data_IF_329890526834
#
_entry.id   IF_329890526834
#
_cell.length_a   1.000
_cell.length_b   1.000
_cell.length_c   1.000
_cell.angle_alpha   90.00
_cell.angle_beta   90.00
_cell.angle_gamma   90.00
#
_symmetry.space_group_name_H-M   'P 1'
#
loop_
_entity.id
_entity.type
_entity.pdbx_description
1 polymer ?
#
# COMPACT_ATOMS: atom_id res chain seq x y z
N UNK A 1 -7.02 -12.32 17.07
CA UNK A 1 -7.00 -10.78 16.42
C UNK A 1 -5.63 -10.15 15.41
N UNK A 2 -4.35 -10.23 15.85
CA UNK A 2 -3.01 -10.07 14.97
C UNK A 2 -3.44 -11.32 13.67
N UNK A 3 -3.19 -12.24 13.72
CA UNK A 3 -3.63 -12.76 12.38
C UNK A 3 -3.98 -11.99 11.37
N UNK A 4 -5.27 -12.10 11.71
CA UNK A 4 -6.91 -11.68 10.17
C UNK A 4 -5.96 -10.14 9.82
N UNK A 5 -5.00 -9.32 10.12
CA UNK A 5 -4.37 -8.09 9.52
C UNK A 5 -3.40 -8.42 9.49
N UNK A 6 -2.58 -9.65 9.70
CA UNK A 6 -1.37 -9.83 8.68
C UNK A 6 -1.79 -10.19 7.80
N UNK A 7 -2.90 -11.49 7.26
CA UNK A 7 -3.22 -12.10 6.24
C UNK A 7 -4.04 -10.99 5.22
N UNK A 8 -4.40 -10.00 5.68
CA UNK A 8 -5.13 -9.00 4.85
C UNK A 8 -4.27 -8.23 3.88
N UNK A 9 -3.12 -7.72 4.90
CA UNK A 9 -1.64 -7.18 4.38
C UNK A 9 -1.25 -8.14 3.47
N UNK A 10 -1.21 -8.95 3.78
CA UNK A 10 -0.48 -10.12 2.86
C UNK A 10 -0.65 -10.71 1.82
N UNK A 11 -2.26 -10.54 1.77
CA UNK A 11 -3.07 -10.92 0.40
C UNK A 11 -3.04 -9.34 -0.28
N UNK A 12 -3.52 -8.18 0.49
CA UNK A 12 -3.61 -7.24 -0.88
C UNK A 12 -1.50 -6.85 -1.29
N UNK A 13 -0.62 -7.07 -0.47
CA UNK A 13 0.38 -6.76 -0.57
C UNK A 13 0.89 -8.09 -2.39
N UNK A 14 0.45 -9.17 -1.84
CA UNK A 14 0.28 -10.24 -3.53
C UNK A 14 -0.30 -9.51 -4.13
N UNK A 15 -1.46 -9.24 -4.14
CA UNK A 15 -2.54 -9.14 -5.34
C UNK A 15 -1.83 -7.53 -5.75
N UNK A 16 -1.36 -6.73 -4.83
CA UNK A 16 -0.61 -5.90 -5.69
C UNK A 16 0.92 -6.24 -6.88
N UNK A 17 1.51 -7.16 -6.08
CA UNK A 17 2.74 -7.37 -6.94
C UNK A 17 2.68 -8.06 -7.93
N UNK A 18 1.26 -9.12 -8.29
CA UNK A 18 0.96 -9.56 -9.21
C UNK A 18 0.14 -8.68 -10.66
N UNK A 19 0.00 -7.61 -9.97
CA UNK A 19 -1.23 -6.41 -10.85
C UNK A 19 0.35 -5.25 -11.44
N UNK A 20 1.22 -5.36 -10.32
CA UNK A 20 2.76 -3.96 -10.26
C UNK A 20 2.63 -4.14 -12.06
N UNK A 21 3.23 -5.21 -12.53
CA UNK A 21 3.50 -4.83 -14.16
C UNK A 21 2.48 -4.65 -15.10
N UNK A 22 1.52 -4.12 -15.27
CA UNK A 22 0.59 -3.94 -15.99
C UNK A 22 0.40 -2.51 -15.39
N UNK A 23 0.51 -1.58 -14.32
CA UNK A 23 0.01 -0.86 -13.77
C UNK A 23 1.39 0.33 -13.89
N UNK A 24 2.56 -0.25 -13.77
CA UNK A 24 3.75 0.62 -13.49
C UNK A 24 3.80 1.69 -14.80
N UNK A 25 3.73 1.00 -15.77
CA UNK A 25 3.73 2.05 -16.86
C UNK A 25 2.76 3.20 -16.90
N UNK A 26 1.82 3.25 -16.33
CA UNK A 26 0.27 4.42 -16.35
C UNK A 26 0.05 4.87 -15.23
N UNK A 27 0.44 4.29 -13.74
CA UNK A 27 0.18 4.72 -12.77
C UNK A 27 2.20 5.14 -11.68
N UNK A 28 2.76 4.89 -12.72
CA UNK A 28 4.23 5.48 -11.40
C UNK A 28 4.59 6.42 -10.59
N UNK A 29 4.68 6.43 -9.49
CA UNK A 29 4.69 7.47 -8.63
C UNK A 29 3.65 7.91 -8.01
N UNK A 30 2.41 7.38 -8.35
CA UNK A 30 0.69 7.06 -7.15
C UNK A 30 1.28 6.01 -5.90
N UNK A 31 -0.21 6.24 -5.28
CA UNK A 31 -0.53 5.53 -4.06
C UNK A 31 -1.77 4.85 -4.46
N UNK A 32 -1.28 3.54 -4.21
CA UNK A 32 -2.60 2.66 -4.62
C UNK A 32 -3.27 2.57 -3.47
N UNK A 33 -4.75 2.40 -3.34
CA UNK A 33 -5.29 1.98 -2.16
C UNK A 33 -5.77 0.95 -2.49
N UNK A 34 -5.60 -0.41 -1.50
CA UNK A 34 -5.50 -2.03 -1.73
C UNK A 34 -6.89 -2.22 -0.39
N UNK A 35 -7.81 -2.93 -0.97
CA UNK A 35 -8.67 -3.52 -0.15
C UNK A 35 -8.67 -4.71 0.03
N UNK A 36 -9.20 -5.89 0.44
CA UNK A 36 -9.17 -7.16 0.19
C UNK A 36 -8.99 -7.89 -1.43
N UNK A 37 -7.86 -7.81 -1.65
CA UNK A 37 -6.56 -8.08 -2.74
C UNK A 37 -6.93 -7.33 -4.02
N UNK A 38 -7.74 -6.09 -4.28
CA UNK A 38 -7.98 -5.52 -5.22
C UNK A 38 -7.47 -4.11 -5.26
N UNK A 39 -7.11 -3.25 -5.93
CA UNK A 39 -6.62 -1.87 -6.09
C UNK A 39 -8.17 -1.25 -6.45
N UNK A 40 -8.58 0.03 -5.31
CA UNK A 40 -9.82 0.57 -5.16
C UNK A 40 -9.66 1.90 -6.10
N UNK A 41 -8.56 2.41 -6.08
CA UNK A 41 -8.28 3.68 -6.88
C UNK A 41 -6.74 3.89 -6.40
N UNK A 42 -5.81 4.81 -7.34
CA UNK A 42 -4.68 5.91 -7.73
C UNK A 42 -5.02 7.20 -6.99
N UNK A 43 -3.77 7.60 -6.28
CA UNK A 43 -3.87 8.89 -5.84
C UNK A 43 -2.61 9.33 -6.03
N UNK A 44 -2.43 11.01 -5.96
CA UNK A 44 -1.07 11.36 -6.12
C UNK A 44 -0.21 11.30 -5.07
N UNK A 45 -0.94 11.65 -3.88
CA UNK A 45 -0.23 11.66 -2.68
C UNK A 45 -0.64 10.66 -1.58
N UNK A 46 0.62 10.18 -0.33
CA UNK A 46 -0.17 9.40 0.02
C UNK A 46 -0.85 9.64 1.49
N UNK A 47 -1.17 11.20 1.61
CA UNK A 47 -1.84 11.75 2.12
C UNK A 47 -3.48 11.95 1.55
N UNK A 48 -4.17 11.59 0.38
CA UNK A 48 -5.00 11.38 -0.35
C UNK A 48 -5.66 10.16 -0.18
N UNK A 49 -4.58 9.22 -0.52
CA UNK A 49 -5.17 7.84 0.02
C UNK A 49 -5.32 6.90 1.35
N UNK A 50 -4.66 7.63 2.05
CA UNK A 50 -5.39 7.75 3.44
C UNK A 50 -6.35 8.08 4.10
N UNK A 51 -6.85 9.00 3.53
CA UNK A 51 -7.73 10.19 3.77
C UNK A 51 -9.22 9.64 3.61
N UNK A 52 -8.79 8.85 2.13
CA UNK A 52 -10.09 7.96 1.65
C UNK A 52 -10.37 6.64 2.41
N UNK A 53 -8.86 5.79 2.20
CA UNK A 53 -8.74 4.57 2.83
C UNK A 53 -9.81 4.53 4.45
N UNK A 54 -9.50 5.72 5.49
CA UNK A 54 -10.14 5.50 6.38
C UNK A 54 -11.76 5.78 5.94
N UNK A 55 -11.97 6.90 5.46
CA UNK A 55 -13.62 7.11 5.42
C UNK A 55 -14.69 6.09 4.26
N UNK A 56 -13.56 4.98 3.83
CA UNK A 56 -14.18 3.96 2.98
C UNK A 56 -14.16 2.74 3.75
N UNK A 57 -13.39 2.56 4.34
CA UNK A 57 -12.36 1.29 4.78
C UNK A 57 -12.08 1.30 6.28
N UNK A 58 -13.18 2.22 7.06
CA UNK A 58 -12.49 2.23 8.28
C UNK A 58 -12.03 0.46 9.43
N UNK A 59 -12.93 -0.92 9.03
CA UNK A 59 -12.03 -1.88 8.69
C UNK A 59 -10.59 -2.36 8.82
N UNK A 60 -10.06 -1.54 7.88
CA UNK A 60 -8.44 -1.90 7.29
C UNK A 60 -8.35 -2.29 5.72
N UNK A 61 -6.84 -1.53 5.44
CA UNK A 61 -7.02 -0.86 3.99
C UNK A 61 -4.92 -0.90 4.15
N UNK A 62 -4.92 -0.84 3.12
CA UNK A 62 -3.56 -0.72 2.67
C UNK A 62 -2.99 0.30 1.33
N UNK A 63 -1.93 0.99 1.65
CA UNK A 63 -1.40 2.01 0.85
C UNK A 63 0.14 1.32 0.00
N UNK A 64 -0.07 1.26 -1.06
CA UNK A 64 1.46 0.96 -1.60
C UNK A 64 1.59 2.07 -2.94
N UNK A 65 2.81 2.18 -2.33
CA UNK A 65 3.63 3.31 -3.60
C UNK A 65 3.71 2.12 -5.16
N UNK A 66 3.29 2.73 -6.16
CA UNK A 66 3.39 1.94 -7.55
C UNK A 66 5.15 2.50 -7.75
N UNK A 67 6.26 1.97 -7.73
CA UNK A 67 7.45 1.92 -8.13
C UNK A 67 7.72 0.56 -8.87
N UNK A 68 8.98 0.39 -9.18
CA UNK A 68 9.48 -0.69 -10.12
C UNK A 68 10.37 -1.05 -9.39
N UNK A 69 10.87 -0.65 -7.85
CA UNK A 69 11.68 -1.07 -6.87
C UNK A 69 11.02 -1.02 -5.89
N UNK A 70 10.50 -2.18 -5.09
CA UNK A 70 10.15 -2.08 -4.08
C UNK A 70 10.77 -1.45 -3.00
N UNK A 71 10.66 -0.66 -2.31
CA UNK A 71 11.29 0.21 -0.91
C UNK A 71 11.13 -0.84 -0.05
N UNK A 72 12.29 -1.76 0.39
CA UNK A 72 11.81 -2.34 1.11
C UNK A 72 11.92 -1.61 2.59
N UNK A 73 10.33 -1.71 2.69
CA UNK A 73 9.81 -0.80 3.85
C UNK A 73 10.65 -1.49 5.35
N UNK A 74 11.10 -2.53 5.22
CA UNK A 74 11.58 -3.34 6.46
C UNK A 74 12.65 -2.75 7.10
N UNK A 75 13.30 -1.64 6.46
CA UNK A 75 14.57 -0.67 6.80
C UNK A 75 14.23 0.25 7.52
N UNK A 76 13.19 0.80 7.40
CA UNK A 76 12.60 2.39 8.20
C UNK A 76 12.21 1.79 9.24
N UNK A 77 12.14 0.92 10.51
CA UNK A 77 12.14 0.48 11.77
C UNK A 77 13.27 0.68 12.35
N UNK A 78 14.49 1.53 11.99
CA UNK A 78 16.01 1.98 12.74
C UNK A 78 16.13 2.88 12.22
N UNK A 79 15.99 3.85 11.49
CA UNK A 79 16.29 5.34 11.36
C UNK A 79 15.78 6.31 12.33
N UNK A 80 15.83 6.00 13.74
CA UNK A 80 15.82 7.66 14.32
C UNK A 80 17.22 7.83 14.24
N UNK A 81 17.75 9.01 13.63
CA UNK A 81 19.22 9.68 14.26
C UNK A 81 18.31 9.98 15.99
N UNK A 82 18.82 9.54 16.72
CA UNK A 82 19.32 10.39 17.88
C UNK A 82 20.41 11.10 17.76
N UNK A 83 19.61 12.23 17.93
CA UNK A 83 21.46 13.09 18.26
C UNK A 83 21.70 13.63 19.68
#
# INVERSE_FOLDING_TARGET
MQQAVREQIEKNYKAFQEKLPSIIDTQRGKFALMRDGEIVDYFDTPRDAYIVGQRLYPDGFSIQEVIETPVDLGFFSHALPQR
#
